data_IF_382036287614
#
_entry.id   IF_382036287614
#
_cell.length_a   1.000
_cell.length_b   1.000
_cell.length_c   1.000
_cell.angle_alpha   90.00
_cell.angle_beta   90.00
_cell.angle_gamma   90.00
#
_symmetry.space_group_name_H-M   'P 1'
#
loop_
_entity.id
_entity.type
_entity.pdbx_description
1 polymer ?
#
# COMPACT_ATOMS: atom_id res chain seq x y z
N UNK A 1 -6.35 -17.98 -7.72
CA UNK A 1 -6.05 -16.95 -6.79
C UNK A 1 -4.83 -17.78 -6.05
N UNK A 2 -3.01 -16.70 -6.24
CA UNK A 2 -1.71 -17.43 -5.73
C UNK A 2 -1.69 -18.38 -4.94
N UNK A 3 -1.12 -19.59 -4.86
CA UNK A 3 -0.54 -20.54 -3.75
C UNK A 3 -0.37 -19.53 -2.57
N UNK A 4 0.11 -18.65 -2.33
CA UNK A 4 0.85 -17.80 -1.15
C UNK A 4 -0.41 -17.28 -0.12
N UNK A 5 -1.16 -16.81 -0.98
CA UNK A 5 -2.24 -16.26 -0.88
C UNK A 5 -3.56 -17.28 -0.37
N UNK A 6 -3.68 -18.29 -0.47
CA UNK A 6 -4.51 -19.34 -0.06
C UNK A 6 -3.34 -19.87 1.10
N UNK A 7 -2.50 -20.08 1.30
CA UNK A 7 -1.62 -20.57 2.24
C UNK A 7 -1.56 -19.54 3.94
N UNK A 8 -1.63 -18.16 3.16
CA UNK A 8 -1.72 -17.17 4.30
C UNK A 8 -2.95 -17.47 4.73
N UNK A 9 -4.50 -17.24 4.31
CA UNK A 9 -5.52 -17.48 4.89
C UNK A 9 -5.65 -18.74 5.66
N UNK A 10 -5.08 -19.95 5.11
CA UNK A 10 -5.31 -21.04 5.61
C UNK A 10 -4.30 -21.15 7.08
N UNK A 11 -3.25 -20.78 6.80
CA UNK A 11 -2.55 -20.02 8.39
C UNK A 11 -2.86 -19.58 8.90
N UNK A 12 -3.51 -18.26 8.73
CA UNK A 12 -3.98 -17.53 9.81
C UNK A 12 -5.59 -18.12 10.38
N UNK A 13 -6.42 -18.74 9.55
CA UNK A 13 -7.72 -19.42 10.00
C UNK A 13 -7.23 -20.84 11.36
N UNK A 14 -6.41 -21.42 10.32
CA UNK A 14 -5.63 -22.05 11.39
C UNK A 14 -5.34 -22.20 12.99
N UNK A 15 -4.70 -20.81 12.98
CA UNK A 15 -4.06 -20.46 14.39
C UNK A 15 -4.88 -19.55 14.91
N UNK A 16 -6.45 -19.15 14.16
CA UNK A 16 -7.29 -18.13 14.57
C UNK A 16 -6.72 -16.95 14.70
N UNK A 17 -5.44 -16.42 14.30
CA UNK A 17 -5.40 -15.10 13.65
C UNK A 17 -5.82 -14.42 12.75
N UNK A 18 -6.35 -13.15 13.45
CA UNK A 18 -7.09 -12.02 12.51
C UNK A 18 -6.37 -10.73 12.87
N UNK A 19 -6.17 -9.94 11.67
CA UNK A 19 -5.43 -8.79 11.45
C UNK A 19 -5.68 -7.88 10.37
N UNK A 20 -4.91 -6.89 10.63
CA UNK A 20 -4.77 -5.78 9.31
C UNK A 20 -3.58 -5.94 8.18
N UNK A 21 -4.01 -6.10 7.28
CA UNK A 21 -3.09 -5.74 5.65
C UNK A 21 -2.85 -4.14 5.74
N UNK A 22 -1.50 -3.45 5.58
CA UNK A 22 -0.96 -2.35 5.29
C UNK A 22 -0.64 -2.45 3.45
N UNK A 23 -0.77 -1.83 2.90
CA UNK A 23 -0.12 -1.05 1.62
C UNK A 23 1.37 -0.38 2.38
N UNK A 24 2.03 -0.34 0.79
CA UNK A 24 3.33 0.03 1.09
C UNK A 24 3.94 1.57 0.51
N UNK A 25 3.33 1.72 -1.17
CA UNK A 25 3.97 2.76 -1.61
C UNK A 25 2.45 4.25 -1.32
N UNK A 26 3.13 5.29 -1.22
CA UNK A 26 2.36 6.66 -0.85
C UNK A 26 1.54 6.17 0.63
N UNK A 27 2.33 4.89 1.39
CA UNK A 27 1.29 4.52 2.98
C UNK A 27 2.22 4.36 3.75
N UNK A 28 3.68 3.24 3.16
CA UNK A 28 4.88 3.27 4.59
C UNK A 28 5.78 3.82 4.07
N UNK A 29 6.10 4.14 2.23
CA UNK A 29 7.26 4.34 1.74
C UNK A 29 6.54 5.62 0.90
N UNK A 30 7.84 6.64 0.58
CA UNK A 30 7.76 7.73 -0.21
C UNK A 30 8.19 7.71 -0.98
N UNK A 31 7.47 6.77 -2.13
CA UNK A 31 8.06 6.42 -3.38
C UNK A 31 7.93 7.44 -4.61
N UNK A 32 6.81 8.53 -4.35
CA UNK A 32 6.69 9.53 -5.23
C UNK A 32 7.83 10.31 -4.61
N UNK A 33 8.39 10.85 -4.16
CA UNK A 33 9.53 11.74 -3.20
C UNK A 33 10.76 11.31 -4.22
N UNK A 34 11.74 10.05 -4.26
CA UNK A 34 12.41 9.65 -5.00
C UNK A 34 12.25 9.65 -6.27
N UNK A 35 10.79 9.62 -6.56
CA UNK A 35 11.12 9.43 -8.44
C UNK A 35 10.72 10.36 -8.90
N UNK A 36 10.38 11.38 -8.20
CA UNK A 36 10.37 12.77 -8.86
C UNK A 36 11.88 13.41 -8.72
N UNK A 37 12.94 13.40 -7.30
CA UNK A 37 13.96 13.82 -7.15
C UNK A 37 14.84 13.38 -8.60
N UNK A 38 14.98 11.80 -8.88
CA UNK A 38 15.44 11.11 -9.67
C UNK A 38 15.21 11.63 -11.62
N UNK A 39 14.00 11.60 -11.56
CA UNK A 39 13.16 12.37 -13.13
C UNK A 39 13.51 13.25 -12.77
N UNK A 40 13.71 14.35 -11.93
CA UNK A 40 14.16 15.97 -12.07
C UNK A 40 16.01 16.19 -12.05
N UNK A 41 16.47 14.97 -11.80
CA UNK A 41 17.93 15.29 -11.90
C UNK A 41 18.31 14.77 -13.54
N UNK A 42 17.11 13.69 -13.46
CA UNK A 42 17.83 13.16 -15.64
C UNK A 42 17.11 13.61 -16.72
N UNK A 43 16.22 13.96 -16.14
CA UNK A 43 15.33 14.95 -17.44
C UNK A 43 14.76 16.13 -17.09
N UNK A 44 14.90 16.57 -16.35
CA UNK A 44 14.11 18.07 -16.18
C UNK A 44 13.09 17.88 -15.46
N UNK A 45 12.87 19.38 -14.65
CA UNK A 45 11.64 19.46 -13.88
C UNK A 45 11.62 21.08 -14.20
N UNK A 46 10.99 21.38 -15.62
CA UNK A 46 10.64 22.89 -15.77
C UNK A 46 10.14 23.91 -14.74
N UNK A 47 8.92 23.11 -14.01
CA UNK A 47 7.81 23.56 -13.69
C UNK A 47 8.40 23.53 -12.20
N UNK A 48 9.66 22.90 -11.72
CA UNK A 48 9.99 23.03 -10.73
C UNK A 48 9.06 22.09 -9.24
N UNK A 49 8.13 21.09 -10.06
CA UNK A 49 6.81 20.96 -9.02
C UNK A 49 7.71 20.31 -8.15
N UNK A 50 7.29 19.74 -6.76
CA UNK A 50 7.27 18.91 -5.97
C UNK A 50 6.19 17.47 -6.38
N UNK A 51 6.65 15.95 -5.74
CA UNK A 51 5.87 15.41 -5.44
C UNK A 51 4.35 15.50 -5.31
N UNK A 52 4.25 16.38 -4.35
CA UNK A 52 2.89 16.05 -4.07
C UNK A 52 2.07 17.02 -4.98
N UNK A 53 2.91 18.32 -5.27
CA UNK A 53 1.75 18.86 -6.56
C UNK A 53 2.01 18.14 -7.88
N UNK A 54 3.02 17.68 -8.49
CA UNK A 54 2.43 16.75 -9.50
C UNK A 54 1.42 15.27 -9.04
N UNK A 55 1.16 15.17 -7.63
CA UNK A 55 0.66 13.47 -7.70
C UNK A 55 -1.15 14.66 -7.49
N UNK A 56 -0.88 16.26 -7.02
CA UNK A 56 -2.56 16.67 -6.95
C UNK A 56 -2.56 16.63 -8.22
N UNK A 57 -2.11 17.39 -9.17
CA UNK A 57 -2.40 17.78 -10.68
C UNK A 57 -2.61 17.24 -11.73
N UNK A 58 -1.96 15.73 -11.48
CA UNK A 58 -1.61 14.64 -12.68
C UNK A 58 -2.23 13.64 -12.11
N UNK A 59 -2.11 13.23 -10.83
CA UNK A 59 -3.02 11.94 -10.01
C UNK A 59 -1.70 11.04 -9.95
N UNK A 60 -0.70 10.89 -10.67
CA UNK A 60 0.33 9.81 -10.62
C UNK A 60 1.85 10.91 -11.73
N UNK A 61 2.76 10.32 -10.77
CA UNK A 61 3.72 11.04 -11.46
C UNK A 61 4.54 10.62 -12.73
N UNK A 62 3.64 9.44 -12.95
CA UNK A 62 4.06 8.84 -14.63
C UNK A 62 3.53 9.79 -16.11
N UNK A 63 2.55 10.60 -15.12
CA UNK A 63 1.45 11.11 -16.09
C UNK A 63 2.16 12.74 -16.16
N UNK A 64 2.84 13.08 -15.54
CA UNK A 64 3.57 14.62 -15.54
C UNK A 64 4.04 14.18 -17.01
N UNK A 65 3.46 15.46 -17.80
CA UNK A 65 3.76 15.81 -19.10
C UNK A 65 5.55 15.72 -19.82
N UNK A 66 6.11 16.33 -18.78
CA UNK A 66 7.83 16.74 -18.99
C UNK A 66 8.66 14.90 -19.06
N UNK A 67 7.89 13.72 -18.84
CA UNK A 67 8.74 13.25 -18.40
C UNK A 67 7.86 11.59 -19.46
N UNK A 68 6.75 12.07 -20.18
CA UNK A 68 6.38 11.38 -21.44
C UNK A 68 7.38 10.71 -22.38
N UNK A 69 8.90 10.84 -22.57
CA UNK A 69 9.84 10.51 -23.21
C UNK A 69 10.19 9.20 -23.10
N UNK A 70 10.29 8.41 -23.98
CA UNK A 70 11.06 6.99 -24.08
C UNK A 70 12.03 6.89 -23.24
N UNK A 71 12.79 7.76 -22.83
CA UNK A 71 13.95 7.36 -22.17
C UNK A 71 13.71 7.65 -20.48
N UNK A 72 12.65 8.96 -19.91
CA UNK A 72 11.81 8.64 -18.89
C UNK A 72 10.92 7.83 -18.38
N UNK A 73 10.28 7.49 -19.49
CA UNK A 73 9.23 5.59 -19.61
C UNK A 73 10.17 4.56 -19.26
N UNK A 74 11.22 4.63 -19.83
CA UNK A 74 12.30 3.05 -19.74
C UNK A 74 12.45 3.13 -18.38
N UNK A 75 13.45 4.62 -17.53
CA UNK A 75 13.77 4.64 -16.42
C UNK A 75 12.56 4.31 -15.67
N UNK A 76 11.27 5.17 -15.53
CA UNK A 76 10.23 4.52 -14.52
C UNK A 76 10.23 2.97 -14.56
N UNK A 77 9.97 2.12 -16.00
CA UNK A 77 9.89 1.06 -15.91
C UNK A 77 10.65 0.21 -15.47
N UNK A 78 12.03 0.63 -15.38
CA UNK A 78 12.99 0.00 -14.48
C UNK A 78 12.87 0.15 -13.14
N UNK A 79 12.77 1.74 -12.62
CA UNK A 79 12.78 1.76 -10.94
C UNK A 79 11.85 1.13 -10.54
N UNK A 80 10.05 1.12 -11.20
CA UNK A 80 9.05 -0.13 -10.70
C UNK A 80 9.41 -1.47 -10.48
N UNK A 81 10.67 -2.04 -11.14
CA UNK A 81 10.80 -3.37 -11.28
C UNK A 81 12.07 -3.68 -10.70
N UNK A 82 13.10 -2.64 -10.16
CA UNK A 82 14.18 -3.10 -9.59
C UNK A 82 14.28 -2.89 -8.16
N UNK A 83 14.40 -4.35 -7.73
CA UNK A 83 14.29 -4.87 -5.95
C UNK A 83 15.46 -3.29 -5.46
N UNK A 84 16.67 -3.29 -6.10
CA UNK A 84 17.82 -2.57 -5.38
C UNK A 84 16.93 -1.12 -4.81
N UNK A 85 16.13 -0.69 -5.79
CA UNK A 85 15.16 0.38 -5.60
C UNK A 85 14.51 0.85 -5.01
N UNK A 86 13.78 -0.37 -4.82
CA UNK A 86 12.78 -0.62 -3.27
C UNK A 86 13.41 -0.76 -2.22
N UNK A 87 14.54 -1.09 -1.67
CA UNK A 87 15.22 -1.38 -0.54
C UNK A 87 16.12 0.59 -0.18
N UNK A 88 15.90 1.49 -1.25
CA UNK A 88 16.36 2.62 -0.96
C UNK A 88 15.08 4.39 -0.88
N UNK A 89 13.86 3.07 -1.21
CA UNK A 89 12.61 3.91 -0.88
C UNK A 89 12.57 4.60 1.18
N UNK A 90 12.12 6.32 0.33
CA UNK A 90 12.46 7.19 1.54
C UNK A 90 11.34 6.55 2.61
N UNK A 91 11.12 6.39 4.17
CA UNK A 91 10.00 6.15 4.97
C UNK A 91 9.47 7.27 4.78
N UNK A 92 7.93 7.42 5.34
CA UNK A 92 6.92 7.63 5.76
C UNK A 92 7.26 8.25 7.03
N UNK A 93 7.53 9.45 7.44
CA UNK A 93 7.87 10.14 8.89
C UNK A 93 6.76 9.05 9.76
N UNK A 94 7.56 8.87 10.68
CA UNK A 94 6.92 7.90 11.87
C UNK A 94 5.63 6.79 11.57
N UNK A 95 6.03 6.63 9.96
CA UNK A 95 5.09 5.36 9.95
C UNK A 95 5.37 3.96 10.71
N UNK A 96 6.96 3.67 10.81
CA UNK A 96 6.96 2.23 11.64
C UNK A 96 6.79 2.42 12.34
N UNK A 97 7.29 3.56 13.69
CA UNK A 97 6.91 3.66 15.04
C UNK A 97 5.36 3.84 15.23
N UNK A 98 4.06 3.74 14.45
CA UNK A 98 2.84 4.20 14.46
C UNK A 98 2.62 2.63 13.95
N UNK A 99 2.89 2.26 13.18
CA UNK A 99 2.71 0.48 12.59
C UNK A 99 3.08 -0.56 14.24
N UNK A 100 4.02 0.03 14.28
CA UNK A 100 4.61 -1.19 15.42
C UNK A 100 3.34 -0.66 16.60
N UNK A 101 2.73 0.46 17.20
CA UNK A 101 1.95 0.38 17.71
C UNK A 101 0.77 0.00 17.62
N UNK A 102 -0.09 -0.40 16.41
CA UNK A 102 -0.47 -0.63 15.81
C UNK A 102 -0.69 -2.45 15.99
N UNK A 103 0.40 -2.55 15.64
CA UNK A 103 0.59 -4.78 15.73
C UNK A 103 0.45 -5.02 17.18
N UNK A 104 0.69 -3.99 18.12
CA UNK A 104 0.30 -4.39 19.63
C UNK A 104 -0.85 -4.89 19.84
N UNK A 105 -1.91 -3.81 19.57
CA UNK A 105 -3.24 -3.88 19.29
C UNK A 105 -3.77 -5.12 18.36
N UNK A 106 -3.54 -4.84 17.22
CA UNK A 106 -4.36 -5.90 16.18
C UNK A 106 -2.90 -6.05 15.19
N UNK A 107 -2.81 -7.48 15.19
CA UNK A 107 -0.88 -8.13 13.86
C UNK A 107 -1.84 -7.15 13.02
N UNK A 108 -0.65 -7.20 12.35
CA UNK A 108 -0.05 -6.64 10.40
C UNK A 108 -0.09 -8.12 10.45
N UNK A 109 -0.59 -8.67 9.40
CA UNK A 109 -0.44 -9.76 9.04
C UNK A 109 -0.14 -10.06 7.86
N UNK A 110 -0.24 -9.13 7.11
CA UNK A 110 0.47 -9.27 5.55
C UNK A 110 0.53 -7.74 4.85
N UNK A 111 1.55 -7.38 4.11
CA UNK A 111 2.11 -6.32 3.16
C UNK A 111 1.15 -6.52 2.02
N UNK A 112 0.13 -6.26 1.72
CA UNK A 112 -0.70 -6.24 0.58
C UNK A 112 -0.21 -4.79 -0.75
N UNK A 113 0.52 -5.09 -1.58
CA UNK A 113 1.20 -4.13 -2.13
C UNK A 113 1.27 -4.83 -3.77
N UNK A 114 0.82 -3.81 -4.55
CA UNK A 114 0.77 -4.09 -6.40
C UNK A 114 2.29 -4.11 -6.92
N UNK A 115 3.36 -3.73 -6.61
CA UNK A 115 4.26 -4.03 -6.55
C UNK A 115 4.46 -5.93 -7.52
N UNK A 116 5.43 -5.64 -8.35
CA UNK A 116 5.43 -6.77 -8.62
C UNK A 116 6.29 -7.59 -8.26
N UNK A 117 6.16 -9.07 -8.58
CA UNK A 117 6.67 -10.44 -7.50
C UNK A 117 7.82 -10.55 -7.39
N UNK A 118 8.72 -9.79 -9.07
CA UNK A 118 10.05 -9.44 -8.95
C UNK A 118 10.98 -8.97 -8.04
N UNK A 119 10.09 -7.75 -7.51
CA UNK A 119 10.62 -7.00 -6.59
C UNK A 119 10.23 -7.38 -5.01
N UNK A 120 9.99 -8.86 -4.75
CA UNK A 120 9.54 -8.73 -3.19
C UNK A 120 10.59 -9.01 -2.43
N UNK A 121 11.50 -9.80 -2.63
CA UNK A 121 13.15 -9.61 -1.98
C UNK A 121 13.46 -8.11 -1.64
N UNK A 122 13.83 -7.40 -2.37
CA UNK A 122 13.83 -5.40 -2.09
C UNK A 122 13.01 -5.62 -1.05
N UNK A 123 11.53 -5.40 -0.92
CA UNK A 123 10.48 -4.98 -0.42
C UNK A 123 10.83 -5.43 1.03
N UNK A 124 10.80 -6.97 0.82
CA UNK A 124 11.40 -7.47 2.28
C UNK A 124 12.33 -6.98 3.46
N UNK A 125 13.70 -6.74 2.50
CA UNK A 125 14.28 -5.97 3.35
C UNK A 125 14.42 -4.46 3.22
N UNK A 126 13.50 -4.00 2.66
CA UNK A 126 13.10 -2.86 3.21
C UNK A 126 12.30 -2.31 4.46
N UNK A 127 11.11 -3.75 4.16
CA UNK A 127 10.28 -3.26 5.61
C UNK A 127 11.48 -3.69 7.18
N UNK A 128 12.00 -4.80 7.07
CA UNK A 128 13.05 -4.97 7.99
C UNK A 128 13.90 -3.97 8.31
N UNK A 129 14.80 -3.45 7.51
CA UNK A 129 15.44 -2.47 7.37
C UNK A 129 15.09 -1.21 8.23
N UNK A 130 13.52 -1.16 8.02
CA UNK A 130 13.40 0.18 8.90
C UNK A 130 12.47 -0.56 10.34
N UNK A 131 12.48 -1.70 10.38
CA UNK A 131 11.98 -2.05 12.23
C UNK A 131 10.13 -2.17 11.83
N UNK A 132 9.53 -2.55 10.59
CA UNK A 132 8.36 -3.07 10.45
C UNK A 132 7.99 -4.51 11.06
N UNK A 133 6.83 -4.58 11.65
CA UNK A 133 6.26 -5.84 11.78
C UNK A 133 6.76 -6.88 10.93
N UNK A 134 7.41 -7.88 11.61
CA UNK A 134 7.10 -9.31 10.50
C UNK A 134 6.38 -9.60 10.01
N UNK A 135 6.02 -10.22 8.99
CA UNK A 135 4.71 -10.17 8.19
C UNK A 135 5.43 -10.59 6.82
N UNK A 136 4.25 -11.66 5.91
CA UNK A 136 4.46 -11.80 4.52
C UNK A 136 3.81 -10.66 3.63
N UNK A 137 4.88 -10.52 2.77
CA UNK A 137 4.60 -9.54 1.41
C UNK A 137 3.87 -10.18 0.22
N UNK A 138 2.69 -9.73 0.32
CA UNK A 138 2.05 -10.82 -1.08
C UNK A 138 1.78 -9.29 -2.01
N UNK A 139 2.61 -9.67 -2.94
CA UNK A 139 2.73 -8.87 -4.46
C UNK A 139 1.81 -9.40 -5.88
N UNK A 140 1.80 -8.66 -6.58
CA UNK A 140 1.24 -8.32 -7.64
C UNK A 140 1.81 -9.76 -8.72
N UNK A 141 1.00 -10.44 -8.48
CA UNK A 141 1.60 -11.38 -10.13
C UNK A 141 2.40 -11.32 -11.40
N UNK A 142 3.35 -11.82 -11.62
CA UNK A 142 4.19 -11.23 -12.83
C UNK A 142 3.54 -11.01 -14.17
N UNK A 143 2.44 -12.23 -14.60
CA UNK A 143 1.27 -11.97 -15.36
C UNK A 143 0.90 -11.25 -15.91
N UNK A 144 0.00 -10.50 -14.16
CA UNK A 144 -1.38 -9.09 -14.74
C UNK A 144 -0.35 -7.91 -14.61
N UNK A 145 -0.91 -7.35 -15.36
CA UNK A 145 -0.45 -5.98 -15.63
C UNK A 145 -0.91 -4.80 -14.76
N UNK A 146 -0.27 -4.11 -14.39
CA UNK A 146 0.10 -2.91 -13.99
C UNK A 146 -1.17 -2.39 -13.41
N UNK A 147 -1.95 -2.05 -14.22
CA UNK A 147 -3.37 -1.53 -14.44
C UNK A 147 -4.25 -1.70 -14.11
N UNK A 148 -4.26 -2.98 -13.37
CA UNK A 148 -4.83 -4.60 -12.89
C UNK A 148 -4.50 -4.52 -11.35
N UNK A 149 -3.38 -4.08 -11.40
CA UNK A 149 -3.21 -3.95 -10.03
C UNK A 149 -4.27 -4.07 -8.71
N UNK A 150 -4.62 -2.99 -8.51
CA UNK A 150 -5.42 -2.51 -7.68
C UNK A 150 -7.16 -3.48 -7.59
N UNK A 151 -7.61 -3.56 -9.11
CA UNK A 151 -8.76 -5.09 -9.25
C UNK A 151 -8.30 -6.15 -8.55
N UNK A 152 -6.71 -6.65 -8.89
CA UNK A 152 -6.21 -7.70 -7.97
C UNK A 152 -6.02 -7.60 -6.42
N UNK A 153 -5.76 -6.64 -6.09
CA UNK A 153 -5.34 -6.33 -4.49
C UNK A 153 -6.95 -5.70 -3.98
N UNK A 154 -7.82 -5.31 -4.36
CA UNK A 154 -9.20 -5.94 -3.75
C UNK A 154 -9.81 -6.89 -4.09
N UNK A 155 -9.81 -7.88 -4.98
CA UNK A 155 -10.36 -9.34 -5.11
C UNK A 155 -9.05 -10.02 -3.90
N UNK A 156 -8.05 -10.13 -3.68
CA UNK A 156 -7.41 -10.45 -2.57
C UNK A 156 -8.01 -9.84 -1.54
N UNK A 157 -7.70 -8.93 -0.95
CA UNK A 157 -8.61 -8.53 0.39
C UNK A 157 -9.76 -8.83 0.11
N UNK A 158 -10.71 -9.12 -0.20
CA UNK A 158 -11.76 -9.87 -0.34
C UNK A 158 -11.78 -11.37 0.32
N UNK A 159 -11.01 -12.21 -0.62
CA UNK A 159 -10.19 -13.59 -0.06
C UNK A 159 -10.16 -13.82 1.17
N UNK A 160 -9.16 -12.58 1.41
CA UNK A 160 -8.86 -13.06 2.91
C UNK A 160 -9.39 -12.60 3.74
N UNK A 161 -10.35 -11.76 3.62
CA UNK A 161 -11.69 -11.68 5.03
C UNK A 161 -12.14 -12.95 5.10
N UNK A 162 -12.75 -13.79 6.58
CA UNK A 162 -12.85 -12.42 7.19
C UNK A 162 -11.11 -12.30 8.59
N UNK A 163 -10.17 -13.23 8.10
CA UNK A 163 -8.89 -13.36 8.62
C UNK A 163 -8.09 -11.91 8.56
N UNK A 164 -8.00 -11.34 7.53
CA UNK A 164 -7.86 -10.00 6.92
C UNK A 164 -9.11 -9.03 7.54
N UNK A 165 -9.05 -8.63 8.45
CA UNK A 165 -10.01 -7.79 8.42
C UNK A 165 -10.09 -6.51 8.14
N UNK A 166 -9.25 -5.95 7.28
CA UNK A 166 -8.85 -4.74 7.19
C UNK A 166 -7.73 -4.03 6.31
N UNK A 167 -7.90 -3.08 5.40
CA UNK A 167 -6.35 -2.87 4.81
C UNK A 167 -6.32 -1.30 5.37
N UNK A 168 -4.92 -0.89 4.93
CA UNK A 168 -4.51 0.40 5.03
C UNK A 168 -4.16 0.56 3.63
N UNK A 169 -4.75 1.80 2.73
CA UNK A 169 -4.06 2.26 1.88
C UNK A 169 -4.31 3.98 0.93
N UNK A 170 -3.30 4.40 0.99
CA UNK A 170 -3.56 5.64 0.15
C UNK A 170 -4.38 6.03 -1.14
N UNK A 171 -4.68 4.51 -2.13
CA UNK A 171 -5.56 4.60 -3.19
C UNK A 171 -7.26 3.97 -3.04
N UNK A 172 -7.88 5.13 -3.07
CA UNK A 172 -9.09 5.01 -3.30
C UNK A 172 -10.27 4.56 -4.12
N UNK A 173 -9.36 4.03 -5.24
CA UNK A 173 -10.06 3.60 -6.33
C UNK A 173 -10.00 1.85 -5.69
N UNK A 174 -9.37 1.35 -5.08
CA UNK A 174 -9.61 -0.01 -3.99
C UNK A 174 -11.34 -0.45 -3.83
N UNK A 175 -12.06 0.87 -3.29
CA UNK A 175 -13.48 0.80 -3.33
C UNK A 175 -14.06 0.38 -4.54
N UNK A 176 -13.58 0.95 -5.41
CA UNK A 176 -14.70 0.79 -6.72
C UNK A 176 -14.34 -0.51 -7.26
N UNK A 177 -13.55 -1.61 -6.46
CA UNK A 177 -13.43 -3.40 -7.16
C UNK A 177 -13.74 -4.13 -5.85
N UNK A 178 -13.85 -3.80 -4.81
CA UNK A 178 -14.49 -4.38 -4.03
C UNK A 178 -16.21 -4.79 -3.61
N UNK A 179 -16.72 -5.98 -3.28
CA UNK A 179 -17.72 -5.94 -3.83
C UNK A 179 -18.53 -5.01 -2.47
N UNK A 180 -20.06 -5.12 -2.72
CA UNK A 180 -20.47 -3.97 -2.29
C UNK A 180 -21.04 -4.46 -1.01
N UNK A 181 -20.99 -6.15 -0.68
CA UNK A 181 -21.15 -6.62 0.85
C UNK A 181 -20.08 -6.92 1.47
N UNK A 182 -18.66 -6.26 0.92
CA UNK A 182 -17.78 -6.22 1.99
C UNK A 182 -17.91 -6.03 2.91
N UNK A 183 -17.49 -6.64 4.25
CA UNK A 183 -17.65 -6.36 5.78
C UNK A 183 -16.29 -5.80 5.95
N UNK A 184 -15.65 -5.69 5.62
CA UNK A 184 -13.62 -5.53 5.92
C UNK A 184 -13.56 -3.81 6.38
N UNK A 185 -12.80 -3.60 6.70
CA UNK A 185 -12.65 -2.21 7.55
C UNK A 185 -11.54 -1.92 6.17
N UNK A 186 -11.51 -0.65 5.62
CA UNK A 186 -10.76 0.39 4.79
C UNK A 186 -10.00 1.07 5.75
N UNK A 187 -8.68 1.81 6.24
CA UNK A 187 -8.32 2.99 6.63
C UNK A 187 -7.71 3.86 5.26
N UNK A 188 -8.05 4.41 4.42
CA UNK A 188 -8.05 5.35 3.59
C UNK A 188 -6.85 6.39 4.03
N UNK A 189 -5.21 6.55 3.29
CA UNK A 189 -4.35 7.27 4.17
C UNK A 189 -4.41 8.80 3.01
N UNK A 190 -4.09 9.83 3.77
CA UNK A 190 -3.99 11.08 3.32
C UNK A 190 -5.03 11.23 1.58
N UNK A 191 -5.81 10.41 1.54
CA UNK A 191 -7.01 10.60 0.67
C UNK A 191 -8.14 10.42 1.26
N UNK A 192 -9.39 10.19 0.42
CA UNK A 192 -10.53 11.15 0.91
C UNK A 192 -11.58 9.97 -0.37
N UNK A 193 -12.14 9.44 -0.27
CA UNK A 193 -13.75 9.23 -1.07
C UNK A 193 -14.71 8.90 -0.57
N UNK A 194 -15.76 9.62 -0.98
CA UNK A 194 -17.25 9.22 -0.91
C UNK A 194 -17.57 7.77 -1.35
N UNK A 195 -17.91 7.05 -0.11
CA UNK A 195 -18.75 5.47 -0.44
C UNK A 195 -19.38 4.92 1.38
N UNK A 196 -20.78 5.65 0.85
CA UNK A 196 -21.88 5.13 1.85
C UNK A 196 -22.25 4.03 2.21
N UNK A 197 -21.17 2.95 1.77
CA UNK A 197 -21.68 1.42 1.67
C UNK A 197 -20.69 0.53 2.39
N UNK A 198 -19.68 0.79 2.02
CA UNK A 198 -18.28 0.49 2.73
C UNK A 198 -18.01 0.91 4.12
N UNK A 199 -17.19 0.20 5.11
CA UNK A 199 -16.68 0.64 6.09
C UNK A 199 -15.41 1.46 6.39
N UNK A 200 -15.42 2.55 5.75
CA UNK A 200 -14.27 3.20 5.05
C UNK A 200 -13.86 4.53 6.52
N UNK A 201 -12.93 4.40 6.80
CA UNK A 201 -12.14 5.51 7.44
C UNK A 201 -11.21 6.45 6.97
N UNK A 202 -11.54 7.99 7.02
CA UNK A 202 -10.47 8.82 6.29
C UNK A 202 -9.24 9.21 7.57
N UNK A 203 -7.86 8.92 7.11
CA UNK A 203 -6.98 8.89 7.76
C UNK A 203 -5.89 9.83 7.07
N UNK A 204 -6.18 11.17 7.99
CA UNK A 204 -4.70 12.25 6.91
C UNK A 204 -3.15 11.97 7.50
N UNK A 205 -2.97 11.05 8.95
CA UNK A 205 -1.80 10.70 9.16
C UNK A 205 -1.82 9.35 10.54
N UNK A 206 -0.79 8.87 10.60
CA UNK A 206 -1.03 7.48 11.35
C UNK A 206 -1.04 7.62 12.38
N UNK A 207 -1.55 8.53 13.10
CA UNK A 207 -1.80 8.54 13.98
C UNK A 207 -3.71 8.93 14.41
N UNK A 208 -4.26 9.01 13.14
CA UNK A 208 -5.57 8.96 12.98
C UNK A 208 -5.65 7.37 12.85
N UNK A 209 -5.03 6.61 11.75
CA UNK A 209 -4.99 5.22 11.93
C UNK A 209 -5.16 4.61 13.21
N UNK A 210 -3.97 4.88 13.89
CA UNK A 210 -3.81 4.46 15.33
C UNK A 210 -4.77 4.54 16.46
N UNK A 211 -5.48 5.74 16.09
CA UNK A 211 -6.96 6.64 17.13
C UNK A 211 -8.01 5.31 16.46
N UNK A 212 -8.34 5.11 15.33
CA UNK A 212 -9.58 4.68 14.40
C UNK A 212 -8.94 2.91 14.98
N UNK A 213 -8.10 2.39 15.41
CA UNK A 213 -7.84 1.10 15.53
C UNK A 213 -8.07 0.85 17.26
N UNK A 214 -7.64 1.59 17.84
CA UNK A 214 -8.25 1.89 19.38
C UNK A 214 -9.44 2.08 19.75
N UNK A 215 -10.25 3.21 19.32
CA UNK A 215 -11.86 2.80 18.97
C UNK A 215 -12.82 1.70 18.79
N UNK A 216 -12.59 0.96 17.52
CA UNK A 216 -13.32 0.20 16.80
C UNK A 216 -12.48 -0.81 17.88
N UNK A 217 -11.12 -1.25 18.13
CA UNK A 217 -11.11 -2.31 19.70
C UNK A 217 -11.88 -2.20 20.78
N UNK A 218 -12.46 -1.04 21.45
CA UNK A 218 -12.48 -0.62 22.42
C UNK A 218 -14.12 -1.34 22.04
N UNK A 219 -15.03 -0.70 20.45
CA UNK A 219 -16.01 -1.35 20.22
C UNK A 219 -16.29 -2.93 19.96
N UNK A 220 -15.19 -3.51 20.29
CA UNK A 220 -15.40 -4.80 19.57
C UNK A 220 -15.48 -5.09 18.39
N UNK A 221 -14.97 -4.18 17.59
CA UNK A 221 -15.03 -4.65 16.24
C UNK A 221 -13.82 -5.13 15.43
N UNK A 222 -12.76 -4.97 16.57
CA UNK A 222 -11.11 -5.86 16.02
C UNK A 222 -11.27 -7.47 17.20
N UNK A 223 -12.30 -7.62 17.69
CA UNK A 223 -12.24 -9.08 17.91
C UNK A 223 -12.79 -10.20 17.54
#
# INVERSE_FOLDING_TARGET
MNSDIKKLKQNLRNNSIRGLALDIDETLSWTAGLWVDELSKKFGNPENLSAKQILQRYKFIQNYPHWQNDKALAWINKARNSDKLQEKLPLIENANHIVNKIHKIIPIVCYLTIRAENVKTGTQNWLKTHGFPDAPVITRPKRLNHDEGTKWKAKTLNFLFPEVLGLVDDNPAILNFLPKNYKGLIFLYQNFAENQKLKVFICKKWDDVLRKVKDLRIQGELL
#
